data_IF_351068463628
#
_entry.id   IF_351068463628
#
_cell.length_a   1.000
_cell.length_b   1.000
_cell.length_c   1.000
_cell.angle_alpha   90.00
_cell.angle_beta   90.00
_cell.angle_gamma   90.00
#
_symmetry.space_group_name_H-M   'P 1'
#
loop_
_entity.id
_entity.type
_entity.pdbx_description
1 polymer ?
#
# COMPACT_ATOMS: atom_id res chain seq x y z
N UNK A 1 -6.46 -0.97 -20.10
CA UNK A 1 -5.96 -1.21 -18.46
C UNK A 1 -5.68 0.34 -18.08
N UNK A 2 -5.59 0.19 -16.49
CA UNK A 2 -5.64 1.45 -16.03
C UNK A 2 -4.59 0.87 -14.87
N UNK A 3 -3.16 2.02 -14.64
CA UNK A 3 -2.21 1.49 -13.51
C UNK A 3 -2.10 2.65 -12.47
N UNK A 4 -2.12 1.98 -11.31
CA UNK A 4 -1.99 3.04 -10.43
C UNK A 4 -0.55 3.03 -9.32
N UNK A 5 -0.26 4.23 -9.45
CA UNK A 5 1.26 4.32 -8.80
C UNK A 5 1.44 5.64 -8.45
N UNK A 6 2.24 5.38 -7.94
CA UNK A 6 2.69 6.66 -6.72
C UNK A 6 3.78 7.78 -7.42
N UNK A 7 4.22 7.24 -8.43
CA UNK A 7 5.45 7.71 -9.62
C UNK A 7 5.40 7.60 -10.97
N UNK A 8 4.48 8.26 -11.42
CA UNK A 8 3.61 8.24 -12.55
C UNK A 8 5.26 8.15 -13.69
N UNK A 9 6.09 9.24 -13.23
CA UNK A 9 7.31 9.64 -14.31
C UNK A 9 8.30 8.31 -14.81
N UNK A 10 8.25 7.55 -13.41
CA UNK A 10 9.43 6.41 -13.74
C UNK A 10 8.44 5.14 -14.73
N UNK A 11 6.91 5.41 -14.50
CA UNK A 11 7.09 4.42 -14.89
C UNK A 11 6.39 4.72 -16.84
N UNK A 12 6.23 6.13 -17.15
CA UNK A 12 6.18 6.26 -18.12
C UNK A 12 6.93 6.53 -18.94
N UNK A 13 8.70 6.78 -17.89
CA UNK A 13 9.67 6.86 -18.88
C UNK A 13 9.81 7.97 -19.46
N UNK A 14 11.58 8.04 -20.29
CA UNK A 14 11.59 9.56 -21.06
C UNK A 14 10.77 9.54 -22.54
N UNK A 15 9.94 10.56 -22.46
CA UNK A 15 9.34 10.94 -23.37
C UNK A 15 8.46 9.69 -24.27
N UNK A 16 7.72 9.24 -22.90
CA UNK A 16 6.64 7.77 -22.85
C UNK A 16 7.22 6.49 -23.09
N UNK A 17 8.68 6.22 -23.60
CA UNK A 17 9.56 4.90 -24.23
C UNK A 17 9.00 3.44 -23.50
N UNK A 18 9.09 3.64 -22.18
CA UNK A 18 8.95 2.57 -21.05
C UNK A 18 7.57 2.11 -21.28
N UNK A 19 6.46 2.86 -21.25
CA UNK A 19 4.71 2.56 -21.66
C UNK A 19 4.74 2.36 -22.59
N UNK A 20 5.57 2.98 -23.89
CA UNK A 20 5.00 1.86 -25.22
C UNK A 20 5.73 0.31 -25.34
N UNK A 21 6.85 0.42 -24.73
CA UNK A 21 7.37 -1.02 -24.65
C UNK A 21 6.75 -1.96 -24.16
N UNK A 22 6.11 -1.64 -22.43
CA UNK A 22 5.07 -2.38 -22.07
C UNK A 22 3.89 -2.65 -22.70
N UNK A 23 3.47 -1.55 -23.00
CA UNK A 23 2.04 -1.79 -24.35
C UNK A 23 2.54 -3.31 -24.83
N UNK A 24 3.55 -2.69 -25.92
CA UNK A 24 4.43 -3.87 -26.82
C UNK A 24 3.72 -5.00 -26.29
N UNK A 25 4.87 -5.22 -25.50
CA UNK A 25 5.14 -6.63 -24.38
C UNK A 25 3.14 -7.10 -24.08
N UNK A 26 2.91 -6.14 -23.48
CA UNK A 26 0.99 -6.88 -22.55
C UNK A 26 0.69 -7.38 -24.23
N UNK A 27 0.52 -6.68 -25.34
CA UNK A 27 -0.40 -6.54 -26.50
C UNK A 27 0.02 -8.32 -27.49
N UNK A 28 1.37 -8.22 -27.43
CA UNK A 28 1.66 -9.40 -27.65
C UNK A 28 2.03 -10.61 -27.15
N UNK A 29 1.56 -10.38 -25.50
CA UNK A 29 1.93 -11.84 -24.91
C UNK A 29 0.26 -11.99 -25.30
N UNK A 30 -1.05 -11.19 -24.71
CA UNK A 30 -2.33 -11.02 -24.76
C UNK A 30 -2.87 -11.69 -26.13
N UNK A 31 -2.30 -11.42 -27.40
CA UNK A 31 -2.85 -11.03 -28.56
C UNK A 31 -4.11 -10.08 -29.44
N UNK A 32 -4.25 -9.09 -28.28
CA UNK A 32 -5.19 -8.04 -28.50
C UNK A 32 -4.85 -6.98 -28.05
N UNK A 33 -5.52 -5.81 -28.92
CA UNK A 33 -4.96 -4.40 -28.52
C UNK A 33 -5.11 -4.03 -27.32
N UNK A 34 -4.15 -3.75 -26.66
CA UNK A 34 -4.34 -3.02 -25.32
C UNK A 34 -3.99 -1.46 -25.57
N UNK A 35 -4.71 -0.67 -24.75
CA UNK A 35 -4.66 0.56 -23.98
C UNK A 35 -4.04 0.68 -22.58
N UNK A 36 -3.05 1.29 -22.28
CA UNK A 36 -2.36 1.44 -21.13
C UNK A 36 -2.56 2.73 -20.21
N UNK A 37 -3.06 3.55 -19.29
CA UNK A 37 -3.45 4.69 -18.76
C UNK A 37 -2.76 4.53 -17.59
N UNK A 38 -1.89 5.63 -17.46
CA UNK A 38 -1.26 5.81 -15.32
C UNK A 38 -2.10 6.96 -14.45
N UNK A 39 -2.63 6.29 -13.87
CA UNK A 39 -3.15 7.40 -13.17
C UNK A 39 -2.27 7.27 -11.65
N UNK A 40 -2.04 8.86 -10.86
CA UNK A 40 -0.92 9.03 -10.33
C UNK A 40 -2.07 8.84 -8.59
N UNK A 41 -1.23 8.32 -7.74
CA UNK A 41 -1.37 7.84 -6.16
C UNK A 41 -1.07 9.60 -5.69
N UNK A 42 -1.72 10.43 -5.08
CA UNK A 42 -1.64 11.91 -4.69
C UNK A 42 -0.78 11.32 -3.07
N UNK A 43 -1.42 10.90 -2.42
CA UNK A 43 -1.18 10.75 -1.03
C UNK A 43 -0.58 9.23 -0.89
N UNK A 44 0.48 8.48 -1.28
CA UNK A 44 0.57 7.08 -1.19
C UNK A 44 0.70 6.35 0.31
N UNK A 45 0.59 7.63 1.47
CA UNK A 45 0.53 6.63 2.84
C UNK A 45 -0.73 7.02 3.18
N UNK A 46 -1.50 7.17 2.67
CA UNK A 46 -3.00 6.47 2.86
C UNK A 46 -3.22 5.25 1.98
N UNK A 47 -2.98 4.74 0.92
CA UNK A 47 -2.88 3.63 0.14
C UNK A 47 -2.73 2.55 1.19
N UNK A 48 -3.37 1.37 1.92
CA UNK A 48 -3.27 0.44 2.75
C UNK A 48 -1.84 -0.38 2.26
N UNK A 49 -1.58 -0.45 0.82
CA UNK A 49 -1.51 -1.53 -0.10
C UNK A 49 0.62 -0.66 -0.21
N UNK A 50 0.92 0.47 -0.54
CA UNK A 50 1.56 0.95 -0.85
C UNK A 50 2.45 1.20 0.97
N UNK A 51 1.65 1.60 1.90
CA UNK A 51 2.13 1.38 3.26
C UNK A 51 2.70 0.31 3.49
N UNK A 52 1.94 -1.26 3.31
CA UNK A 52 2.27 -2.25 3.45
C UNK A 52 3.90 -2.74 3.10
N UNK A 53 4.08 -2.45 1.72
CA UNK A 53 4.99 -2.30 0.65
C UNK A 53 6.19 -1.63 1.78
N UNK A 54 6.03 -0.22 2.13
CA UNK A 54 6.75 0.90 2.51
C UNK A 54 7.55 -0.04 3.50
N UNK A 55 6.79 -0.97 4.42
CA UNK A 55 7.36 -1.56 5.85
C UNK A 55 7.86 -2.41 5.42
N UNK A 56 7.58 -3.77 3.99
CA UNK A 56 8.21 -4.59 3.83
C UNK A 56 9.41 -3.85 3.79
N UNK A 57 9.81 -3.50 2.63
CA UNK A 57 11.08 -2.90 1.83
C UNK A 57 12.23 -2.11 3.19
N UNK A 58 11.35 -1.75 3.99
CA UNK A 58 12.59 -1.40 4.99
C UNK A 58 12.91 -2.46 6.26
N UNK A 59 11.78 -3.73 6.20
CA UNK A 59 12.50 -5.24 6.80
C UNK A 59 13.52 -5.66 5.83
N UNK A 60 13.13 -5.82 4.92
CA UNK A 60 14.40 -6.52 3.71
C UNK A 60 15.47 -5.95 3.87
N UNK A 61 15.64 -4.37 3.97
CA UNK A 61 16.95 -3.52 4.05
C UNK A 61 17.52 -3.77 5.35
N UNK A 62 17.10 -4.17 6.65
CA UNK A 62 17.47 -4.45 8.00
C UNK A 62 16.61 -3.46 9.06
N UNK A 63 15.82 -2.97 8.63
CA UNK A 63 15.64 -2.13 9.32
C UNK A 63 15.20 -2.77 10.72
N UNK A 64 15.52 -1.70 12.00
CA UNK A 64 14.51 -2.27 12.98
C UNK A 64 13.22 -2.25 12.91
N UNK A 65 12.31 -3.57 12.90
CA UNK A 65 10.54 -3.18 13.13
C UNK A 65 9.78 -2.47 13.48
N UNK A 66 10.40 -2.23 14.93
CA UNK A 66 9.50 -0.81 15.58
C UNK A 66 9.73 0.33 15.00
N UNK A 67 10.51 0.66 14.42
CA UNK A 67 11.13 1.92 14.13
C UNK A 67 10.02 2.12 12.65
N UNK A 68 10.19 1.09 12.23
CA UNK A 68 9.82 0.63 10.66
C UNK A 68 8.14 0.98 10.55
N UNK A 69 7.45 0.35 11.95
CA UNK A 69 6.33 0.45 11.36
C UNK A 69 5.64 1.81 12.48
N UNK A 70 6.18 2.08 13.38
CA UNK A 70 6.21 3.61 14.13
C UNK A 70 6.82 4.77 13.11
N UNK A 71 7.56 4.32 12.01
CA UNK A 71 7.62 5.45 11.12
C UNK A 71 6.50 5.49 9.73
N UNK A 72 6.03 4.52 9.61
CA UNK A 72 4.88 4.68 8.51
C UNK A 72 3.51 4.97 9.16
N UNK A 73 3.12 4.67 10.50
CA UNK A 73 2.03 5.09 11.53
C UNK A 73 2.07 6.57 11.61
N UNK A 74 2.86 6.82 11.36
CA UNK A 74 3.06 8.87 11.73
C UNK A 74 2.74 9.22 10.37
N UNK A 75 3.88 8.68 9.16
CA UNK A 75 3.23 9.30 8.25
C UNK A 75 1.84 9.31 7.52
N UNK A 76 1.54 8.10 7.93
CA UNK A 76 0.13 8.07 7.42
C UNK A 76 -0.54 8.75 8.63
N UNK A 77 -0.58 9.21 9.80
CA UNK A 77 -1.30 10.15 10.30
C UNK A 77 -0.69 11.68 10.22
N UNK A 78 0.00 12.09 9.57
CA UNK A 78 0.47 13.40 8.90
C UNK A 78 -0.26 13.54 7.41
N UNK A 79 -0.12 12.40 7.01
CA UNK A 79 -1.17 12.82 5.46
C UNK A 79 -2.92 12.87 5.55
N UNK A 80 -2.97 12.39 6.86
CA UNK A 80 -4.49 12.80 7.13
C UNK A 80 -5.48 11.57 7.70
N UNK A 81 -4.99 10.58 7.96
CA UNK A 81 -5.43 9.41 8.10
C UNK A 81 -5.98 9.47 9.62
N UNK A 82 -7.19 8.85 9.54
CA UNK A 82 -7.91 9.00 10.87
C UNK A 82 -7.71 7.53 11.94
N UNK A 83 -7.11 7.06 11.52
CA UNK A 83 -6.35 6.03 12.35
C UNK A 83 -5.36 5.08 11.15
N UNK A 84 -4.86 4.36 11.63
CA UNK A 84 -3.63 2.89 10.80
C UNK A 84 -3.50 2.37 11.86
N UNK A 85 -3.25 1.00 11.63
CA UNK A 85 -2.83 -0.32 12.30
C UNK A 85 -2.25 -1.21 11.44
N UNK A 86 -0.85 -1.12 12.42
CA UNK A 86 0.14 -1.75 11.22
C UNK A 86 0.14 -3.29 12.26
N UNK A 87 0.04 -4.56 11.09
CA UNK A 87 0.95 -5.85 12.09
C UNK A 87 1.82 -6.55 11.08
N UNK A 88 3.08 -6.86 11.93
CA UNK A 88 4.02 -6.94 11.57
C UNK A 88 3.91 -9.19 11.94
N UNK A 89 4.12 -9.72 11.65
CA UNK A 89 4.00 -11.23 11.68
C UNK A 89 5.38 -12.11 11.20
N UNK A 90 6.38 -12.85 12.33
CA UNK A 90 7.20 -13.53 11.72
C UNK A 90 8.50 -13.80 12.44
N UNK A 91 9.50 -13.98 12.01
CA UNK A 91 10.88 -14.02 13.00
C UNK A 91 11.41 -12.55 12.80
N UNK A 92 10.71 -11.38 13.89
CA UNK A 92 10.92 -10.36 13.96
C UNK A 92 12.68 -10.08 14.48
N UNK A 93 13.74 -9.28 13.69
CA UNK A 93 14.63 -9.14 14.14
C UNK A 93 16.09 -10.42 14.04
N UNK A 94 15.27 -11.62 13.49
CA UNK A 94 16.40 -12.40 13.50
C UNK A 94 15.51 -13.69 14.55
N UNK A 95 14.69 -13.35 15.40
CA UNK A 95 14.42 -13.91 16.25
C UNK A 95 14.12 -15.20 16.11
N UNK A 96 14.53 -16.68 16.80
CA UNK A 96 13.94 -18.24 16.53
C UNK A 96 12.97 -18.44 16.19
N UNK A 97 12.06 -17.74 17.66
CA UNK A 97 10.50 -17.74 17.46
C UNK A 97 9.91 -16.70 16.81
N UNK A 98 9.02 -17.08 16.41
CA UNK A 98 8.14 -15.97 15.28
C UNK A 98 7.10 -15.85 16.17
N UNK A 99 6.96 -14.26 16.30
CA UNK A 99 5.58 -13.31 17.17
C UNK A 99 5.01 -12.47 15.88
N UNK A 100 4.07 -11.62 16.39
CA UNK A 100 3.64 -10.25 15.75
C UNK A 100 3.65 -9.71 17.04
N UNK A 101 3.78 -8.14 16.26
CA UNK A 101 3.41 -7.14 16.77
C UNK A 101 2.70 -5.91 15.69
N UNK A 102 2.07 -5.40 16.75
CA UNK A 102 0.68 -4.65 16.07
C UNK A 102 1.27 -2.70 16.70
N UNK A 103 1.42 -2.43 15.97
CA UNK A 103 1.19 -0.70 16.11
C UNK A 103 0.17 -0.45 15.50
N UNK A 104 -0.51 0.28 16.22
CA UNK A 104 -2.01 1.15 16.27
C UNK A 104 -1.96 2.81 16.51
N UNK A 105 -2.71 3.52 15.75
CA UNK A 105 -2.47 4.57 16.16
C UNK A 105 -4.43 5.46 16.13
N UNK A 106 -4.69 6.49 16.45
CA UNK A 106 -6.14 6.69 16.13
C UNK A 106 -7.00 5.78 16.39
N UNK A 107 -8.26 5.98 15.33
CA UNK A 107 -9.09 5.06 15.47
C UNK A 107 -9.32 3.67 14.45
N UNK A 108 -9.88 3.09 14.27
CA UNK A 108 -9.82 1.59 13.20
C UNK A 108 -10.98 0.80 13.73
N UNK A 109 -12.27 1.34 13.32
CA UNK A 109 -13.13 1.10 13.82
C UNK A 109 -13.42 -0.42 12.55
N UNK A 110 -12.86 -1.60 12.83
CA UNK A 110 -13.57 -2.33 12.17
C UNK A 110 -14.70 -3.28 11.59
N UNK A 111 -15.66 -3.23 12.50
CA UNK A 111 -16.84 -3.47 12.74
C UNK A 111 -18.09 -2.50 12.19
N UNK A 112 -17.86 -1.50 11.73
CA UNK A 112 -18.29 -0.45 11.50
C UNK A 112 -18.35 -0.33 9.70
N UNK A 113 -19.78 -0.98 9.33
CA UNK A 113 -19.98 -0.75 7.49
C UNK A 113 -19.42 0.43 6.92
N UNK A 114 -20.12 1.63 7.35
CA UNK A 114 -19.66 2.95 6.90
C UNK A 114 -18.55 3.48 6.74
N UNK A 115 -17.34 2.58 7.46
CA UNK A 115 -16.11 3.42 7.91
C UNK A 115 -15.23 2.66 6.59
N UNK A 116 -14.44 3.72 6.19
CA UNK A 116 -13.52 3.62 4.47
C UNK A 116 -12.24 3.01 5.34
N UNK A 117 -12.18 1.81 5.47
CA UNK A 117 -10.70 1.43 6.00
C UNK A 117 -10.23 0.24 4.75
N UNK A 118 -9.13 0.98 4.16
CA UNK A 118 -8.44 0.45 3.39
C UNK A 118 -7.22 -0.89 4.04
N UNK A 119 -7.31 -1.88 3.51
CA UNK A 119 -6.86 -3.01 3.53
C UNK A 119 -5.18 -2.79 2.82
N UNK A 120 -4.17 -3.70 2.91
CA UNK A 120 -3.13 -3.95 2.51
C UNK A 120 -2.16 -5.35 3.16
N UNK A 121 -2.15 -6.01 2.02
CA UNK A 121 -0.86 -7.23 2.49
C UNK A 121 0.06 -7.11 1.46
N UNK A 122 1.55 -7.05 2.60
CA UNK A 122 2.89 -7.42 2.10
C UNK A 122 3.48 -8.61 2.39
N UNK A 123 4.46 -8.60 2.05
CA UNK A 123 5.81 -9.75 2.58
C UNK A 123 7.05 -9.36 2.16
N UNK A 124 8.03 -9.45 3.10
CA UNK A 124 9.03 -9.04 3.49
C UNK A 124 10.13 -9.80 3.56
N UNK A 125 10.70 -10.88 2.51
CA UNK A 125 11.62 -12.08 2.37
C UNK A 125 12.80 -11.30 2.87
N UNK A 126 13.22 -12.06 4.13
CA UNK A 126 14.44 -11.55 4.94
C UNK A 126 15.22 -13.17 4.53
N UNK A 127 16.51 -12.91 4.93
CA UNK A 127 17.49 -14.02 5.22
C UNK A 127 16.56 -15.22 6.11
N UNK A 128 16.03 -14.99 7.36
CA UNK A 128 15.47 -15.51 8.35
C UNK A 128 14.10 -16.35 8.12
N UNK A 129 13.41 -16.02 6.53
CA UNK A 129 12.14 -16.08 6.26
C UNK A 129 11.43 -15.07 5.57
N UNK A 130 10.08 -15.75 5.82
CA UNK A 130 9.24 -14.39 5.40
C UNK A 130 8.07 -13.93 6.24
N UNK A 131 8.42 -12.33 6.54
CA UNK A 131 7.75 -11.77 7.47
C UNK A 131 6.39 -10.82 6.63
N UNK A 132 5.19 -11.07 7.38
CA UNK A 132 3.95 -10.81 6.67
C UNK A 132 3.50 -9.08 7.07
N UNK A 133 3.61 -8.32 6.41
CA UNK A 133 3.13 -7.09 6.71
C UNK A 133 1.81 -7.04 6.52
N UNK A 134 0.71 -6.41 7.23
CA UNK A 134 -0.51 -6.30 6.98
C UNK A 134 -0.86 -4.49 7.73
N UNK A 135 -1.51 -3.74 6.58
CA UNK A 135 -1.84 -2.41 7.25
C UNK A 135 -3.20 -2.50 7.33
N UNK A 136 -4.22 -1.45 8.01
CA UNK A 136 -5.50 -0.94 7.78
C UNK A 136 -5.46 0.67 8.23
N UNK A 137 -5.94 1.16 6.80
CA UNK A 137 -5.86 2.97 7.57
C UNK A 137 -7.27 2.99 6.77
N UNK A 138 -7.98 4.08 8.37
CA UNK A 138 -9.20 4.38 8.45
C UNK A 138 -9.28 6.00 7.76
N UNK A 139 -9.58 6.04 6.71
CA UNK A 139 -9.56 7.41 6.07
C UNK A 139 -10.60 8.25 5.99
N UNK A 140 -11.86 7.90 7.00
CA UNK A 140 -13.08 8.40 7.42
C UNK A 140 -14.38 7.17 7.61
N UNK A 141 -15.46 8.33 7.64
CA UNK A 141 -17.19 7.43 7.53
C UNK A 141 -17.48 7.81 5.86
N UNK A 142 -17.87 6.92 4.86
CA UNK A 142 -18.56 6.95 4.05
C UNK A 142 -19.94 7.11 4.21
N UNK A 143 -20.35 8.46 4.23
CA UNK A 143 -21.75 8.67 4.34
C UNK A 143 -22.81 8.75 3.23
N UNK A 144 -23.84 7.98 2.74
CA UNK A 144 -24.60 7.80 1.75
C UNK A 144 -24.93 9.22 1.24
N UNK A 145 -24.67 10.03 0.29
CA UNK A 145 -24.52 10.99 -0.06
C UNK A 145 -25.46 10.33 -1.53
N UNK A 146 -26.97 10.62 -1.35
CA UNK A 146 -27.68 10.09 -2.39
C UNK A 146 -27.11 10.91 -3.40
N UNK A 147 -26.69 9.95 -4.90
CA UNK A 147 -26.47 10.98 -5.98
C UNK A 147 -27.06 12.06 -6.27
N UNK A 148 -26.45 12.90 -6.32
CA UNK A 148 -26.49 14.30 -7.43
C UNK A 148 -25.73 13.43 -8.42
N UNK A 149 -26.59 12.77 -9.03
CA UNK A 149 -26.50 12.08 -10.31
C UNK A 149 -27.83 12.69 -11.18
N UNK A 150 -28.21 13.46 -11.09
CA UNK A 150 -29.28 14.23 -12.51
C UNK A 150 -29.26 15.88 -12.48
N UNK A 151 -28.08 15.92 -13.43
CA UNK A 151 -28.68 16.93 -14.61
C UNK A 151 -27.67 16.79 -15.38
#
# INVERSE_FOLDING_TARGET
MLIHTARPGIVIGKKGEDIDKMREDITSRMGIPVTLSIQEIRKPDLDAKLLAESVAQQLERRVMFRRAMKRAVQNAMRQGAEGVKIRVAGRLGGAEIARAEIQKEGRVPLHTLRADVDYGLAEANTTYGVIGVKAWVFRGEVLDTQSKDSE
#
